data_IF_671311888439
#
_entry.id   IF_671311888439
#
_cell.length_a   1.000
_cell.length_b   1.000
_cell.length_c   1.000
_cell.angle_alpha   90.00
_cell.angle_beta   90.00
_cell.angle_gamma   90.00
#
_symmetry.space_group_name_H-M   'P 1'
#
loop_
_entity.id
_entity.type
_entity.pdbx_description
1 polymer ?
#
# COMPACT_ATOMS: atom_id res chain seq x y z
N UNK A 1 -12.26 -0.95 -4.22
CA UNK A 1 -12.95 -1.29 -3.54
C UNK A 1 -13.85 -0.36 -2.86
N UNK A 2 -15.60 -0.37 -2.70
CA UNK A 2 -16.00 0.87 -2.52
C UNK A 2 -16.08 1.27 -1.57
N UNK A 3 -16.26 2.09 -0.65
CA UNK A 3 -16.61 2.61 0.84
C UNK A 3 -17.86 3.50 0.73
N UNK A 4 -18.70 2.78 0.98
CA UNK A 4 -20.11 3.29 1.30
C UNK A 4 -21.12 4.62 1.94
N UNK A 5 -19.98 5.05 2.40
CA UNK A 5 -20.24 6.72 3.51
C UNK A 5 -19.20 7.68 3.24
N UNK A 6 -19.33 8.82 3.26
CA UNK A 6 -18.44 9.83 2.88
C UNK A 6 -17.70 10.08 3.66
N UNK A 7 -17.96 9.72 4.67
CA UNK A 7 -16.56 9.74 5.90
C UNK A 7 -16.57 8.62 6.75
N UNK A 8 -15.55 8.48 7.58
CA UNK A 8 -14.85 7.45 8.45
C UNK A 8 -14.15 8.39 9.92
N UNK A 9 -15.10 9.42 10.79
CA UNK A 9 -14.75 10.13 11.95
C UNK A 9 -14.49 11.39 10.89
N UNK A 10 -13.52 11.75 10.87
CA UNK A 10 -12.82 13.23 10.37
C UNK A 10 -12.39 12.75 9.16
N UNK A 11 -12.08 11.97 8.93
CA UNK A 11 -11.62 11.26 7.15
C UNK A 11 -12.97 11.61 6.48
N UNK A 12 -12.58 11.72 4.95
CA UNK A 12 -13.61 11.99 3.84
C UNK A 12 -13.18 10.68 3.37
N UNK A 13 -13.89 9.85 2.98
CA UNK A 13 -13.68 8.15 2.36
C UNK A 13 -12.90 7.97 0.70
N UNK A 14 -13.34 9.45 -0.12
CA UNK A 14 -12.16 9.78 -0.42
C UNK A 14 -10.91 9.54 -0.83
N UNK A 15 -10.21 10.45 0.75
CA UNK A 15 -8.97 10.34 1.00
C UNK A 15 -8.01 9.22 0.77
N UNK A 16 -9.12 8.02 1.56
CA UNK A 16 -8.28 6.74 1.58
C UNK A 16 -7.70 6.09 0.21
N UNK A 17 -8.26 6.17 -0.70
CA UNK A 17 -7.93 6.01 -2.26
C UNK A 17 -6.69 6.85 -2.24
N UNK A 18 -7.13 8.07 -2.51
CA UNK A 18 -6.04 8.84 -2.60
C UNK A 18 -4.54 9.40 -1.82
N UNK A 19 -4.95 8.56 -0.68
CA UNK A 19 -3.68 8.47 -0.24
C UNK A 19 -2.69 7.16 -0.43
N UNK A 20 -3.36 6.05 -0.90
CA UNK A 20 -2.46 4.89 -1.38
C UNK A 20 -1.69 5.50 -2.68
N UNK A 21 -2.49 6.14 -3.52
CA UNK A 21 -2.22 7.01 -4.44
C UNK A 21 -0.97 7.95 -5.02
N UNK A 22 -1.23 8.66 -4.01
CA UNK A 22 -0.20 9.90 -3.58
C UNK A 22 0.94 9.16 -2.56
N UNK A 23 0.54 7.96 -1.94
CA UNK A 23 1.90 7.32 -1.41
C UNK A 23 2.78 6.76 -2.58
N UNK A 24 2.24 5.60 -3.35
CA UNK A 24 3.00 5.02 -4.39
C UNK A 24 3.71 5.79 -5.70
N UNK A 25 2.92 6.74 -6.37
CA UNK A 25 3.64 8.21 -6.74
C UNK A 25 4.89 8.95 -6.09
N UNK A 26 4.68 9.07 -4.72
CA UNK A 26 6.08 10.02 -4.24
C UNK A 26 6.83 9.04 -3.54
N UNK A 27 6.55 7.78 -3.46
CA UNK A 27 7.39 6.44 -3.01
C UNK A 27 7.89 5.68 -3.97
N UNK A 28 7.41 6.13 -5.15
CA UNK A 28 8.34 5.68 -6.68
C UNK A 28 8.18 4.17 -6.50
N UNK A 29 6.48 3.19 -6.10
CA UNK A 29 6.71 1.95 -5.89
C UNK A 29 5.34 1.53 -6.56
N UNK A 30 5.52 0.67 -7.28
CA UNK A 30 4.12 -0.17 -7.84
C UNK A 30 3.22 -0.45 -6.63
N UNK A 31 2.20 -0.22 -6.35
CA UNK A 31 1.54 -0.54 -5.59
C UNK A 31 -0.26 -1.22 -6.11
N UNK A 32 -0.33 -2.45 -5.34
CA UNK A 32 -1.42 -2.37 -5.49
C UNK A 32 -2.52 -2.79 -4.54
N UNK A 33 -3.44 -1.89 -3.93
CA UNK A 33 -4.44 -2.03 -2.96
C UNK A 33 -5.74 -2.64 -3.47
N UNK A 34 -6.48 -4.10 -2.76
CA UNK A 34 -7.71 -4.19 -3.15
C UNK A 34 -8.18 -5.16 -1.94
N UNK A 35 -9.43 -4.23 -1.44
CA UNK A 35 -10.31 -4.85 -1.05
C UNK A 35 -11.02 -5.90 -1.32
N UNK A 36 -11.49 -7.32 -0.61
CA UNK A 36 -11.41 -8.18 -0.94
C UNK A 36 -13.64 -8.60 -0.40
N UNK A 37 -13.31 -8.34 0.52
CA UNK A 37 -14.82 -8.14 0.90
C UNK A 37 -14.44 -7.16 2.22
N UNK A 38 -15.98 -6.83 3.00
CA UNK A 38 -16.27 -5.77 4.31
C UNK A 38 -17.46 -5.09 3.95
N UNK A 39 -17.90 -5.07 5.06
CA UNK A 39 -19.71 -3.80 5.55
C UNK A 39 -19.17 -2.60 5.91
N UNK A 40 -18.56 -2.76 6.81
CA UNK A 40 -18.26 -1.03 7.60
C UNK A 40 -16.47 -1.06 7.42
N UNK A 41 -16.76 0.74 6.92
CA UNK A 41 -15.97 1.57 6.36
C UNK A 41 -14.36 1.74 7.02
N UNK A 42 -14.58 1.55 8.67
CA UNK A 42 -13.90 1.77 9.29
C UNK A 42 -13.02 0.27 9.03
N UNK A 43 -13.68 -0.72 8.98
CA UNK A 43 -12.71 -1.47 9.33
C UNK A 43 -12.03 -2.07 7.82
N UNK A 44 -12.85 -1.90 6.60
CA UNK A 44 -12.45 -1.86 5.39
C UNK A 44 -10.51 -0.80 5.35
N UNK A 45 -11.21 0.06 5.60
CA UNK A 45 -10.00 1.34 5.55
C UNK A 45 -8.95 1.07 6.47
N UNK A 46 -9.27 0.44 7.83
CA UNK A 46 -7.80 -0.06 8.66
C UNK A 46 -7.31 -1.65 8.06
N UNK A 47 -7.84 -2.32 7.19
CA UNK A 47 -7.85 -3.62 6.43
C UNK A 47 -7.03 -2.85 5.66
N UNK A 48 -6.85 -2.36 4.57
CA UNK A 48 -5.70 -1.45 3.52
C UNK A 48 -4.84 -1.19 4.21
N UNK A 49 -4.76 -0.62 5.35
CA UNK A 49 -3.46 -0.02 6.12
C UNK A 49 -2.60 -1.28 6.70
N UNK A 50 -3.35 -1.94 7.02
CA UNK A 50 -2.56 -3.35 7.86
C UNK A 50 -1.97 -4.13 6.66
N UNK A 51 -2.93 -4.54 5.93
CA UNK A 51 -2.41 -4.86 4.60
C UNK A 51 -0.72 -4.59 3.67
N UNK A 52 -1.20 -2.95 3.81
CA UNK A 52 -0.10 -2.28 3.33
C UNK A 52 1.04 -2.51 4.16
N UNK A 53 0.87 -2.57 5.56
CA UNK A 53 1.84 -2.38 6.02
C UNK A 53 2.71 -3.58 6.55
N UNK A 54 2.05 -4.82 6.20
CA UNK A 54 2.64 -5.95 6.02
C UNK A 54 3.52 -6.26 4.60
N UNK A 55 2.85 -5.58 3.37
CA UNK A 55 3.35 -5.92 2.21
C UNK A 55 4.95 -4.81 2.22
N UNK A 56 4.71 -3.71 2.62
CA UNK A 56 5.66 -2.79 3.04
C UNK A 56 6.89 -3.32 3.90
N UNK A 57 6.48 -4.11 4.95
CA UNK A 57 7.61 -4.35 5.73
C UNK A 57 8.41 -5.47 4.93
N UNK A 58 7.98 -6.10 4.27
CA UNK A 58 8.32 -7.66 3.55
C UNK A 58 9.06 -7.13 2.96
N UNK A 59 8.66 -6.02 2.00
CA UNK A 59 9.64 -5.41 0.59
C UNK A 59 10.66 -4.90 1.22
N UNK A 60 10.33 -4.19 2.62
CA UNK A 60 11.54 -3.14 2.96
C UNK A 60 13.02 -4.08 3.22
N UNK A 61 12.45 -5.39 3.96
CA UNK A 61 14.01 -6.09 4.77
C UNK A 61 14.85 -6.67 3.67
N UNK A 62 15.93 -6.61 4.34
CA UNK A 62 17.11 -6.99 3.75
C UNK A 62 16.71 -8.79 3.06
N UNK A 63 17.45 -8.74 1.93
CA UNK A 63 17.64 -10.44 1.91
C UNK A 63 18.78 -10.71 1.59
N UNK A 64 19.42 -11.58 2.59
CA UNK A 64 20.37 -12.05 2.92
C UNK A 64 21.01 -12.94 1.25
N UNK A 65 19.79 -13.34 0.77
CA UNK A 65 20.33 -14.25 -0.19
C UNK A 65 20.62 -13.42 -1.57
N UNK A 66 20.61 -12.42 -1.52
CA UNK A 66 20.53 -11.25 -2.67
C UNK A 66 22.40 -11.25 -2.15
N UNK A 67 23.26 -10.99 -0.90
CA UNK A 67 24.48 -11.26 -1.23
C UNK A 67 24.59 -9.34 -1.16
N UNK A 68 24.06 -8.32 -1.38
CA UNK A 68 24.10 -7.12 -1.56
C UNK A 68 23.78 -6.90 -2.91
N UNK A 69 23.57 -7.48 -3.92
CA UNK A 69 22.93 -7.58 -5.41
C UNK A 69 21.19 -6.87 -5.56
N UNK A 70 21.68 -5.68 -6.17
CA UNK A 70 20.39 -4.98 -6.96
C UNK A 70 19.39 -6.60 -7.26
N UNK A 71 18.13 -6.36 -6.73
CA UNK A 71 17.24 -7.26 -6.69
C UNK A 71 16.44 -7.05 -8.77
N UNK A 72 17.43 -6.95 -9.33
CA UNK A 72 16.78 -6.34 -10.80
C UNK A 72 17.71 -7.41 -11.80
N UNK A 73 17.34 -8.00 -13.03
CA UNK A 73 17.97 -8.36 -14.16
C UNK A 73 18.49 -7.22 -15.01
N UNK A 74 18.23 -5.95 -14.87
CA UNK A 74 18.72 -4.99 -15.12
C UNK A 74 20.01 -4.53 -14.56
N UNK A 75 20.32 -4.88 -13.25
CA UNK A 75 21.62 -4.11 -12.42
C UNK A 75 21.03 -3.02 -11.51
N UNK A 76 19.58 -2.26 -12.11
CA UNK A 76 19.33 -1.33 -11.79
C UNK A 76 17.93 -0.96 -11.06
N UNK A 77 17.98 -0.37 -9.72
CA UNK A 77 16.30 0.34 -9.56
C UNK A 77 16.69 1.91 -9.31
N UNK A 78 16.11 2.43 -10.43
CA UNK A 78 16.42 3.61 -10.33
C UNK A 78 14.95 4.64 -10.77
N UNK A 79 15.24 5.69 -9.79
CA UNK A 79 13.80 6.41 -10.30
C UNK A 79 13.87 7.05 -11.63
#
# INVERSE_FOLDING_TARGET
GHFSSDRIGQVGTTLIPHFFESMAHEGRMNLHARLLAGVDDHHRAEALFKALARALDMAVQRDARLAGQVPSTKGTLTV
#
